data_IF_464340210478
#
_entry.id   IF_464340210478
#
_cell.length_a   1.000
_cell.length_b   1.000
_cell.length_c   1.000
_cell.angle_alpha   90.00
_cell.angle_beta   90.00
_cell.angle_gamma   90.00
#
_symmetry.space_group_name_H-M   'P 1'
#
loop_
_entity.id
_entity.type
_entity.pdbx_description
1 polymer ?
#
# COMPACT_ATOMS: atom_id res chain seq x y z
N UNK A 1 -4.41 23.34 -21.65
CA UNK A 1 -2.80 23.77 -21.34
C UNK A 1 -2.58 23.66 -19.90
N UNK A 2 -2.31 22.56 -19.26
CA UNK A 2 -1.81 22.41 -17.82
C UNK A 2 -0.89 21.46 -17.15
N UNK A 3 -0.27 21.06 -18.39
CA UNK A 3 0.33 19.83 -18.20
C UNK A 3 1.54 19.66 -17.34
N UNK A 4 2.36 20.90 -16.98
CA UNK A 4 2.60 20.61 -15.46
C UNK A 4 2.41 21.25 -14.48
N UNK A 5 0.83 21.94 -14.13
CA UNK A 5 0.66 22.18 -13.07
C UNK A 5 -0.54 21.45 -12.96
N UNK A 6 -0.01 19.95 -11.97
CA UNK A 6 -1.14 19.63 -11.44
C UNK A 6 -2.63 20.15 -10.33
N UNK A 7 -3.91 19.48 -10.74
CA UNK A 7 -4.64 19.96 -10.36
C UNK A 7 -4.71 18.73 -8.60
N UNK A 8 -5.42 19.27 -7.44
CA UNK A 8 -5.26 18.73 -6.36
C UNK A 8 -5.37 17.39 -6.77
N UNK A 9 -6.44 17.01 -7.32
CA UNK A 9 -6.84 15.93 -7.71
C UNK A 9 -6.01 15.06 -8.47
N UNK A 10 -5.32 15.30 -9.00
CA UNK A 10 -4.42 14.57 -9.77
C UNK A 10 -2.76 14.48 -8.29
N UNK A 11 -2.72 15.46 -7.43
CA UNK A 11 -1.79 15.62 -6.95
C UNK A 11 -1.79 14.32 -6.01
N UNK A 12 -2.88 14.34 -5.20
CA UNK A 12 -3.72 13.02 -4.21
C UNK A 12 -3.64 11.83 -4.59
N UNK A 13 -4.05 11.48 -6.38
CA UNK A 13 -4.17 10.67 -6.78
C UNK A 13 -2.55 10.10 -7.08
N UNK A 14 -1.30 10.76 -7.17
CA UNK A 14 -0.09 10.74 -7.20
C UNK A 14 0.55 10.75 -5.91
N UNK A 15 0.19 11.31 -4.86
CA UNK A 15 0.50 11.01 -4.05
C UNK A 15 -0.24 9.65 -3.39
N UNK A 16 -1.67 8.89 -3.38
CA UNK A 16 -1.45 7.48 -3.39
C UNK A 16 -0.53 6.50 -4.01
N UNK A 17 -0.79 7.01 -5.49
CA UNK A 17 0.44 5.95 -6.24
C UNK A 17 1.80 5.89 -5.44
N UNK A 18 2.31 6.69 -5.00
CA UNK A 18 3.76 6.80 -4.71
C UNK A 18 3.79 5.64 -3.39
N UNK A 19 3.07 5.73 -2.58
CA UNK A 19 3.02 4.69 -1.67
C UNK A 19 2.70 3.31 -1.57
N UNK A 20 2.03 2.75 -2.97
CA UNK A 20 1.77 1.43 -3.54
C UNK A 20 3.03 1.28 -4.84
N UNK A 21 2.98 1.86 -5.31
CA UNK A 21 3.85 2.24 -6.79
C UNK A 21 4.84 2.79 -6.59
N UNK A 22 5.62 2.49 -7.93
CA UNK A 22 6.57 3.53 -8.30
C UNK A 22 6.08 4.75 -9.46
N UNK A 23 6.73 6.13 -8.81
CA UNK A 23 6.28 7.33 -9.84
C UNK A 23 7.13 7.07 -10.74
N UNK A 24 6.94 7.59 -12.05
CA UNK A 24 8.21 8.06 -13.03
C UNK A 24 9.19 9.34 -12.59
N UNK A 25 10.23 9.97 -13.27
CA UNK A 25 10.38 11.06 -13.23
C UNK A 25 10.02 12.22 -13.29
N UNK A 26 9.11 12.39 -14.40
CA UNK A 26 7.80 13.53 -14.32
C UNK A 26 6.77 13.60 -13.78
N UNK A 27 6.04 12.39 -12.72
CA UNK A 27 5.40 12.48 -12.04
C UNK A 27 5.78 13.30 -10.53
N UNK A 28 6.90 12.54 -9.97
CA UNK A 28 7.65 12.87 -9.05
C UNK A 28 8.05 14.43 -9.01
N UNK A 29 8.38 14.86 -9.94
CA UNK A 29 8.91 16.13 -10.51
C UNK A 29 8.06 17.28 -10.25
N UNK A 30 6.79 16.71 -10.94
CA UNK A 30 5.32 17.61 -11.00
C UNK A 30 4.75 17.58 -9.55
N UNK A 31 4.89 16.45 -9.05
CA UNK A 31 4.23 16.27 -7.72
C UNK A 31 4.91 17.46 -6.55
N UNK A 32 6.47 16.82 -6.43
CA UNK A 32 7.24 17.69 -5.62
C UNK A 32 7.21 19.43 -6.26
N UNK A 33 6.69 20.17 -7.09
CA UNK A 33 5.91 21.19 -7.58
C UNK A 33 4.83 22.04 -6.90
N UNK A 34 4.38 21.11 -7.19
CA UNK A 34 2.57 21.19 -6.74
C UNK A 34 2.67 21.65 -5.08
N UNK A 35 3.02 20.16 -4.26
CA UNK A 35 3.60 20.35 -2.59
C UNK A 35 4.04 21.20 -1.90
N UNK A 36 5.01 21.89 -3.11
CA UNK A 36 5.82 23.20 -2.69
C UNK A 36 4.56 24.34 -2.23
N UNK A 37 3.62 24.64 -3.42
CA UNK A 37 2.77 25.26 -3.07
C UNK A 37 1.25 25.53 -2.86
N UNK A 38 0.95 23.47 -2.52
CA UNK A 38 -0.42 23.53 -2.17
C UNK A 38 0.00 23.17 -0.44
N UNK A 39 -0.44 23.57 0.61
CA UNK A 39 -0.36 22.85 2.19
C UNK A 39 -1.16 22.28 2.25
N UNK A 40 -2.39 21.91 1.75
CA UNK A 40 -3.64 20.87 1.68
C UNK A 40 -2.92 19.39 1.12
N UNK A 41 -2.36 19.39 0.12
CA UNK A 41 -1.51 18.48 -0.63
C UNK A 41 -0.26 17.96 0.39
N UNK A 42 0.54 18.55 0.72
CA UNK A 42 1.56 18.82 1.88
C UNK A 42 0.61 17.94 3.28
N UNK A 43 -0.41 18.27 3.89
CA UNK A 43 -0.53 18.05 4.83
C UNK A 43 -1.56 16.31 4.41
N UNK A 44 -2.21 16.51 3.57
CA UNK A 44 -3.19 14.55 3.16
C UNK A 44 -1.56 14.48 2.96
N UNK A 45 -0.58 14.17 2.14
CA UNK A 45 0.46 13.70 2.08
C UNK A 45 0.98 12.62 3.69
N UNK A 46 0.85 13.53 4.43
CA UNK A 46 1.53 12.89 5.82
C UNK A 46 0.56 11.99 6.61
N UNK A 47 -0.67 12.45 6.92
CA UNK A 47 -2.02 11.53 6.95
C UNK A 47 -2.24 10.38 6.06
N UNK A 48 -1.79 10.19 4.95
CA UNK A 48 -1.69 8.53 3.80
C UNK A 48 -0.49 8.19 3.96
N UNK A 49 0.87 8.98 4.53
CA UNK A 49 1.43 7.92 5.51
C UNK A 49 1.12 7.53 6.42
N UNK A 50 0.40 8.38 7.12
CA UNK A 50 0.32 7.83 8.59
C UNK A 50 -0.48 6.50 8.58
N UNK A 51 -1.62 6.66 8.11
CA UNK A 51 -2.71 5.61 7.54
C UNK A 51 -2.17 4.32 7.25
N UNK A 52 -1.78 4.64 6.06
CA UNK A 52 -0.75 2.97 5.78
C UNK A 52 0.26 2.61 6.59
N UNK A 53 1.16 3.46 7.83
CA UNK A 53 1.81 2.54 8.42
C UNK A 53 1.23 2.38 9.43
N UNK A 54 -0.09 2.93 10.07
CA UNK A 54 -0.63 2.21 11.18
C UNK A 54 -1.16 1.03 10.42
N UNK A 55 -1.69 0.45 9.06
CA UNK A 55 -2.51 -0.28 8.93
C UNK A 55 -1.36 -1.64 8.42
N UNK A 56 0.04 -1.10 8.21
CA UNK A 56 0.84 -2.00 7.87
C UNK A 56 1.50 -2.24 9.43
N UNK A 57 1.06 -1.78 10.09
CA UNK A 57 1.44 -2.42 11.71
C UNK A 57 0.18 -3.33 12.29
N UNK A 58 -0.46 -3.59 11.70
CA UNK A 58 -1.48 -4.73 12.16
C UNK A 58 -1.37 -5.77 11.21
N UNK A 59 -0.14 -5.88 10.17
CA UNK A 59 -0.08 -7.24 9.67
C UNK A 59 0.36 -7.94 10.56
N UNK A 60 1.15 -7.53 11.82
CA UNK A 60 1.51 -9.05 12.68
C UNK A 60 0.15 -9.80 13.02
N UNK A 61 -0.56 -10.78 11.82
CA UNK A 61 -0.84 -12.02 11.89
C UNK A 61 0.02 -12.99 11.57
N UNK A 62 0.61 -13.20 13.30
CA UNK A 62 1.62 -14.38 12.89
C UNK A 62 0.81 -15.46 13.58
N UNK A 63 -0.49 -15.08 13.63
CA UNK A 63 -1.85 -16.31 13.86
C UNK A 63 -1.82 -16.81 12.38
N UNK A 64 -1.71 -16.96 11.75
CA UNK A 64 -2.24 -17.02 10.33
C UNK A 64 -0.74 -18.70 9.50
N UNK A 65 0.70 -17.99 10.02
CA UNK A 65 1.29 -18.51 9.44
C UNK A 65 1.47 -19.99 10.59
N UNK A 66 0.92 -20.31 12.34
CA UNK A 66 1.27 -21.32 12.70
C UNK A 66 0.29 -22.24 12.43
N UNK A 67 -0.73 -21.38 12.00
CA UNK A 67 -2.50 -22.31 11.24
C UNK A 67 -2.45 -23.03 10.42
N UNK A 68 -1.40 -22.56 9.32
CA UNK A 68 -1.19 -23.23 8.04
C UNK A 68 -0.11 -24.01 8.47
N UNK A 69 0.37 -24.67 9.21
CA UNK A 69 1.19 -25.71 9.17
C UNK A 69 0.62 -26.99 10.14
N UNK A 70 -0.12 -26.45 10.59
CA UNK A 70 -1.02 -27.41 11.45
C UNK A 70 -2.00 -28.04 10.19
N UNK A 71 -2.90 -27.11 9.63
CA UNK A 71 -3.78 -27.55 8.61
C UNK A 71 -3.03 -28.66 7.62
N UNK A 72 -1.75 -28.25 7.05
CA UNK A 72 -1.01 -29.27 6.08
C UNK A 72 -0.97 -30.57 6.83
N UNK A 73 -0.38 -30.54 8.18
CA UNK A 73 -0.36 -32.37 8.95
C UNK A 73 -1.63 -32.69 8.53
N UNK A 74 -2.36 -32.26 9.25
CA UNK A 74 -3.84 -33.01 8.77
C UNK A 74 -4.20 -32.91 7.76
N UNK A 75 -4.10 -32.23 6.63
CA UNK A 75 -4.12 -32.98 5.45
C UNK A 75 -3.57 -34.00 4.92
N UNK A 76 -2.44 -34.15 5.09
CA UNK A 76 -1.55 -35.19 5.23
C UNK A 76 -2.16 -36.66 5.64
N UNK A 77 -2.28 -36.62 6.99
CA UNK A 77 -3.18 -37.74 7.77
C UNK A 77 -4.17 -38.03 6.73
N UNK A 78 -5.33 -37.53 6.33
CA UNK A 78 -6.46 -37.59 5.92
C UNK A 78 -6.21 -37.91 4.61
N UNK A 79 -5.12 -37.87 3.68
CA UNK A 79 -4.75 -38.63 2.79
C UNK A 79 -4.23 -39.69 3.13
N UNK A 80 -3.43 -39.92 3.71
CA UNK A 80 -2.38 -41.40 3.92
C UNK A 80 -3.66 -42.38 4.42
N UNK A 81 -4.86 -41.78 5.05
CA UNK A 81 -6.14 -42.96 6.02
C UNK A 81 -7.19 -43.04 4.96
N UNK A 82 -7.07 -42.81 3.74
CA UNK A 82 -7.79 -43.23 2.35
C UNK A 82 -8.44 -44.56 2.26
N UNK A 83 -8.88 -45.77 2.87
CA UNK A 83 -8.80 -46.80 2.49
C UNK A 83 -9.28 -47.03 0.66
N UNK A 84 -8.40 -48.24 0.39
CA UNK A 84 -7.99 -48.18 -1.20
C UNK A 84 -9.66 -48.55 -2.05
#
# INVERSE_FOLDING_TARGET
MHILFLSCLKATELIEKKLNFKLTARERFQLKAHKMMCSACSNYEKQSVLIEKSLESQEEINEYKLDLEQFKVSLIEKLNNQPE
#
